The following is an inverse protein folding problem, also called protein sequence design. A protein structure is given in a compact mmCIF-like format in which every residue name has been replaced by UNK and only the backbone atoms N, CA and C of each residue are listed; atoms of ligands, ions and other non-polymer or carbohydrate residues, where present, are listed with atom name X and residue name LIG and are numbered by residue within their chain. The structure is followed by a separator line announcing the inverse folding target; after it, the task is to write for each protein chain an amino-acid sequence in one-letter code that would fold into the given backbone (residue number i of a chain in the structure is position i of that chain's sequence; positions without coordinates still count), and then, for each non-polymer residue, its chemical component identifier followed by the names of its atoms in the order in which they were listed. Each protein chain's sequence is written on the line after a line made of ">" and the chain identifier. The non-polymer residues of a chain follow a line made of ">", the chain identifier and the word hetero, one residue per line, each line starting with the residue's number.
data_IF_147462336253
#
_entry.id   IF_147462336253
#
_cell.length_a   1.000
_cell.length_b   1.000
_cell.length_c   1.000
_cell.angle_alpha   90.00
_cell.angle_beta   90.00
_cell.angle_gamma   90.00
#
_symmetry.space_group_name_H-M   'P 1'
#
loop_
_entity.id
_entity.type
_entity.pdbx_description
1 polymer ?
#
# COMPACT_ATOMS: atom_id res chain seq x y z
N UNK A 1 1.05 35.79 -20.21
CA UNK A 1 0.89 35.36 -21.07
C UNK A 1 0.67 36.69 -21.88
N UNK A 2 1.33 35.97 -23.18
CA UNK A 2 2.00 37.04 -24.19
C UNK A 2 0.27 37.22 -25.11
N UNK A 3 -0.26 36.54 -25.24
CA UNK A 3 -1.63 36.71 -26.02
C UNK A 3 -3.18 36.65 -24.51
N UNK A 4 -3.96 37.39 -25.32
CA UNK A 4 -5.37 37.15 -24.29
C UNK A 4 -5.78 35.99 -24.57
N UNK A 5 -5.92 35.03 -24.04
CA UNK A 5 -6.22 33.57 -23.45
C UNK A 5 -6.53 33.23 -22.23
N UNK A 6 -7.59 32.06 -22.41
CA UNK A 6 -8.10 31.61 -21.30
C UNK A 6 -7.46 30.58 -21.27
N UNK A 7 -7.33 30.36 -19.65
CA UNK A 7 -6.95 28.90 -19.33
C UNK A 7 -8.22 27.78 -18.57
N UNK A 8 -8.00 26.89 -18.38
CA UNK A 8 -7.98 25.57 -17.98
C UNK A 8 -7.84 24.72 -17.08
N UNK A 9 -7.71 24.62 -15.94
CA UNK A 9 -7.64 23.60 -15.01
C UNK A 9 -8.37 22.75 -14.53
N UNK A 10 -8.13 21.40 -14.63
CA UNK A 10 -9.09 20.03 -14.33
C UNK A 10 -8.23 19.05 -13.38
N UNK A 11 -8.53 18.85 -12.44
CA UNK A 11 -7.80 17.43 -11.36
C UNK A 11 -9.58 16.94 -10.38
N UNK A 12 -8.94 16.45 -9.77
CA UNK A 12 -8.77 15.99 -8.77
C UNK A 12 -8.32 16.06 -7.27
N UNK A 13 -9.20 17.19 -6.27
CA UNK A 13 -8.85 17.77 -5.17
C UNK A 13 -7.45 16.80 -4.72
N UNK A 14 -6.58 17.21 -4.29
CA UNK A 14 -5.46 16.51 -3.22
C UNK A 14 -5.43 17.52 -2.23
N UNK A 15 -5.67 17.03 -0.87
CA UNK A 15 -5.30 17.35 0.40
C UNK A 15 -5.90 18.99 0.44
N UNK A 16 -5.90 19.63 1.61
CA UNK A 16 -5.49 20.88 1.90
C UNK A 16 -4.50 21.51 2.35
N UNK A 17 -4.05 21.94 1.17
CA UNK A 17 -2.58 22.38 1.12
C UNK A 17 -2.34 23.99 0.35
N UNK A 18 -1.90 24.91 0.80
CA UNK A 18 -1.75 26.78 1.02
C UNK A 18 -0.85 26.39 -0.21
N UNK A 19 0.18 25.58 -0.39
CA UNK A 19 1.18 25.71 -1.53
C UNK A 19 0.67 25.11 -2.96
N UNK A 20 -0.41 23.89 -3.05
CA UNK A 20 -0.80 24.02 -3.91
C UNK A 20 -1.32 24.97 -4.95
N UNK A 21 -0.90 25.30 -5.85
CA UNK A 21 -1.37 26.23 -6.43
C UNK A 21 -3.06 26.20 -7.07
N UNK A 22 -2.97 24.63 -7.28
CA UNK A 22 -4.90 24.20 -7.61
C UNK A 22 -5.66 24.53 -6.98
N UNK A 23 -5.43 23.86 -4.97
CA UNK A 23 -6.02 24.72 -4.10
C UNK A 23 -6.23 25.13 -3.85
N UNK A 24 -4.97 26.72 -4.44
CA UNK A 24 -5.65 28.15 -3.89
C UNK A 24 -6.31 28.66 -4.86
N UNK A 25 -5.87 28.10 -6.18
CA UNK A 25 -6.96 28.53 -7.69
C UNK A 25 -8.54 28.20 -7.28
N UNK A 26 -9.08 27.61 -6.51
CA UNK A 26 -10.35 26.78 -6.08
C UNK A 26 -10.80 27.63 -4.70
N UNK A 27 -10.05 27.74 -3.73
CA UNK A 27 -10.44 28.30 -2.66
C UNK A 27 -10.28 29.87 -2.78
N UNK A 28 -9.07 30.27 -3.53
CA UNK A 28 -8.75 31.84 -3.06
C UNK A 28 -9.03 33.07 -4.26
N UNK A 29 -10.06 33.30 -3.68
CA UNK A 29 -10.99 34.33 -5.08
C UNK A 29 -10.49 34.86 -5.47
N UNK A 30 -9.57 35.87 -4.53
CA UNK A 30 -8.41 37.04 -5.67
C UNK A 30 -7.44 36.84 -5.95
N UNK A 31 -7.58 35.21 -6.63
CA UNK A 31 -6.72 34.95 -7.82
C UNK A 31 -7.58 34.99 -9.00
N UNK A 32 -8.62 35.28 -9.10
CA UNK A 32 -9.46 35.61 -10.47
C UNK A 32 -9.94 34.39 -11.09
N UNK A 33 -9.98 33.12 -10.22
CA UNK A 33 -10.46 31.76 -11.25
C UNK A 33 -11.53 31.87 -10.73
N UNK A 34 -12.80 31.20 -11.49
CA UNK A 34 -13.65 30.94 -11.73
C UNK A 34 -13.74 29.09 -11.17
N UNK A 35 -14.11 28.55 -10.13
CA UNK A 35 -14.61 27.07 -9.50
C UNK A 35 -15.56 26.52 -10.10
N UNK A 36 -15.42 25.00 -11.11
CA UNK A 36 -16.36 24.45 -11.73
C UNK A 36 -16.54 23.45 -10.19
N UNK A 37 -16.88 23.12 -9.79
CA UNK A 37 -16.69 21.72 -8.64
C UNK A 37 -18.18 20.62 -8.84
N UNK A 38 -17.73 19.58 -9.27
CA UNK A 38 -18.44 18.74 -10.05
C UNK A 38 -18.13 16.97 -9.33
N UNK A 39 -18.78 16.58 -8.49
CA UNK A 39 -18.82 15.40 -7.86
C UNK A 39 -19.29 14.58 -8.92
N UNK A 40 -18.75 13.20 -8.56
CA UNK A 40 -19.54 12.08 -9.59
C UNK A 40 -20.80 12.05 -9.59
N UNK A 41 -21.51 11.81 -8.55
CA UNK A 41 -23.42 12.11 -8.81
C UNK A 41 -23.37 12.84 -9.56
N UNK A 42 -22.62 13.81 -9.75
CA UNK A 42 -23.54 15.04 -11.12
C UNK A 42 -23.61 14.34 -12.38
N UNK A 43 -22.64 13.41 -12.31
CA UNK A 43 -22.47 12.82 -14.24
C UNK A 43 -23.77 11.77 -14.26
N UNK A 44 -24.60 12.44 -15.31
CA UNK A 44 -26.11 11.86 -15.37
C UNK A 44 -25.88 10.42 -16.39
N UNK A 45 -24.39 10.25 -17.09
CA UNK A 45 -24.41 8.96 -17.36
C UNK A 45 -24.44 7.95 -15.96
N UNK A 46 -23.81 8.12 -14.91
CA UNK A 46 -23.42 7.30 -14.03
C UNK A 46 -24.95 6.51 -12.89
N UNK A 47 -24.75 5.11 -13.30
CA UNK A 47 -25.58 4.89 -12.28
C UNK A 47 -26.01 4.44 -11.17
N UNK A 48 -26.53 5.50 -10.11
CA UNK A 48 -26.74 5.89 -8.75
C UNK A 48 -26.28 4.69 -8.10
N UNK A 49 -27.22 3.75 -8.15
CA UNK A 49 -27.09 2.67 -7.72
C UNK A 49 -25.69 2.01 -8.31
N UNK A 50 -25.38 1.80 -9.18
CA UNK A 50 -23.70 1.26 -9.18
C UNK A 50 -22.46 2.20 -8.59
N UNK A 51 -22.81 3.36 -8.62
CA UNK A 51 -21.88 4.06 -7.52
C UNK A 51 -22.25 3.95 -6.05
N UNK A 52 -23.41 4.21 -5.37
CA UNK A 52 -23.67 3.40 -4.25
C UNK A 52 -23.17 2.25 -3.69
N UNK A 53 -22.81 1.10 -4.73
CA UNK A 53 -22.42 -0.26 -4.43
C UNK A 53 -20.95 0.43 -4.63
N UNK A 54 -20.35 1.24 -5.03
CA UNK A 54 -18.21 1.38 -5.38
C UNK A 54 -17.87 2.29 -4.23
N UNK A 55 -18.90 3.26 -3.50
CA UNK A 55 -18.79 3.99 -2.58
C UNK A 55 -19.17 3.37 -1.41
N UNK A 56 -20.01 2.30 -1.02
CA UNK A 56 -20.66 1.45 0.09
C UNK A 56 -19.05 0.38 0.34
N UNK A 57 -19.01 0.76 1.90
CA UNK A 57 -17.50 0.66 2.33
C UNK A 57 -16.14 1.22 2.17
N UNK A 58 -16.42 1.79 1.61
CA UNK A 58 -15.01 3.26 1.44
C UNK A 58 -14.68 4.00 2.35
N UNK A 59 -13.30 4.19 3.21
CA UNK A 59 -13.07 5.33 3.94
C UNK A 59 -13.97 6.72 3.85
N UNK A 60 -14.46 6.94 4.76
CA UNK A 60 -15.25 8.51 4.63
C UNK A 60 -15.02 9.36 3.96
N UNK A 61 -13.27 9.75 4.17
CA UNK A 61 -12.46 10.65 3.49
C UNK A 61 -12.23 10.50 2.29
N UNK A 62 -12.30 9.55 2.10
CA UNK A 62 -11.72 8.63 0.32
C UNK A 62 -12.62 8.62 -0.41
N UNK A 63 -14.16 8.85 0.24
CA UNK A 63 -15.29 9.13 -0.77
C UNK A 63 -15.39 10.80 -0.71
N UNK A 64 -15.87 11.64 -0.39
CA UNK A 64 -15.32 12.86 -0.11
C UNK A 64 -14.10 13.60 -1.28
N UNK A 65 -12.67 12.95 -0.86
CA UNK A 65 -12.41 13.24 -1.97
C UNK A 65 -12.33 12.81 -3.53
N UNK A 66 -12.59 11.85 -3.18
CA UNK A 66 -12.52 11.30 -4.44
C UNK A 66 -14.03 11.00 -5.78
N UNK A 67 -14.60 11.22 -4.91
CA UNK A 67 -16.42 10.88 -5.53
C UNK A 67 -17.08 12.01 -5.30
N UNK A 68 -16.60 13.34 -4.10
CA UNK A 68 -17.71 13.91 -3.76
C UNK A 68 -16.27 15.48 -4.01
N UNK A 69 -15.43 14.95 -5.10
CA UNK A 69 -14.54 16.05 -5.21
C UNK A 69 -14.37 17.29 -4.12
N UNK A 70 -14.19 16.87 -2.82
CA UNK A 70 -13.81 17.81 -2.23
C UNK A 70 -12.47 17.63 -2.09
N UNK A 71 -12.22 19.17 -1.32
CA UNK A 71 -10.50 19.08 -0.57
C UNK A 71 -10.46 18.95 0.67
N UNK A 72 -9.56 16.82 1.28
CA UNK A 72 -9.70 16.52 2.49
C UNK A 72 -8.25 17.14 3.05
N UNK A 73 -8.49 17.07 4.50
CA UNK A 73 -7.35 17.50 5.54
C UNK A 73 -6.83 15.83 5.52
N UNK A 74 -6.18 15.33 5.50
CA UNK A 74 -6.09 14.04 5.76
C UNK A 74 -4.62 14.33 6.56
N UNK A 75 -4.30 15.62 7.28
CA UNK A 75 -3.13 15.72 8.66
C UNK A 75 -3.89 15.46 10.14
N UNK A 76 -3.14 14.13 10.58
CA UNK A 76 -3.84 13.95 12.13
C UNK A 76 -4.56 12.54 11.86
N UNK A 77 -4.79 12.00 10.44
CA UNK A 77 -5.80 11.05 10.47
C UNK A 77 -5.01 9.63 10.67
N UNK A 78 -5.87 8.63 11.18
CA UNK A 78 -4.90 7.31 10.83
C UNK A 78 -5.55 6.64 9.68
N UNK A 79 -5.08 6.15 8.46
CA UNK A 79 -5.31 5.87 7.27
C UNK A 79 -5.99 4.30 7.50
N UNK A 80 -5.85 3.22 8.38
CA UNK A 80 -6.43 2.11 8.24
C UNK A 80 -6.80 2.02 9.61
N UNK A 81 -7.92 1.14 9.77
CA UNK A 81 -8.69 0.79 10.71
C UNK A 81 -7.97 -0.80 11.26
N UNK A 82 -7.64 -1.27 12.26
CA UNK A 82 -7.77 -2.61 12.59
C UNK A 82 -9.11 -3.70 12.39
N UNK A 83 -10.02 -3.37 12.90
CA UNK A 83 -11.56 -4.11 12.37
C UNK A 83 -11.35 -4.18 10.98
N UNK A 84 -10.71 -3.55 10.19
CA UNK A 84 -10.75 -3.85 8.36
C UNK A 84 -10.03 -5.26 7.99
N UNK A 85 -9.22 -5.50 8.91
CA UNK A 85 -7.87 -6.78 8.78
C UNK A 85 -8.51 -7.74 9.55
N UNK A 86 -9.64 -8.04 10.66
CA UNK A 86 -10.57 -8.82 11.22
C UNK A 86 -11.44 -9.53 10.46
N UNK A 87 -11.89 -10.86 10.64
CA UNK A 87 -13.06 -11.44 10.09
C UNK A 87 -13.95 -11.92 11.56
N UNK A 88 -14.87 -10.80 11.28
CA UNK A 88 -16.02 -11.07 13.24
C UNK A 88 -15.30 -10.70 14.30
N UNK A 89 -14.25 -9.54 13.88
CA UNK A 89 -13.38 -9.05 15.43
C UNK A 89 -11.89 -9.80 15.72
N UNK A 90 -11.87 -11.14 14.99
CA UNK A 90 -10.62 -12.16 14.96
C UNK A 90 -10.06 -11.86 13.94
N UNK A 91 -8.51 -12.63 13.97
CA UNK A 91 -7.25 -12.54 12.76
C UNK A 91 -7.65 -13.78 11.99
N UNK A 92 -7.25 -13.89 11.47
CA UNK A 92 -7.77 -15.76 10.23
C UNK A 92 -7.01 -16.64 10.56
N UNK A 93 -7.35 -17.89 10.48
CA UNK A 93 -6.03 -19.04 10.30
C UNK A 93 -5.20 -18.60 8.68
N UNK A 94 -4.51 -19.10 8.81
CA UNK A 94 -3.56 -19.82 7.85
C UNK A 94 -4.92 -19.87 6.29
N UNK A 95 -4.72 -19.76 5.34
CA UNK A 95 -5.98 -20.51 4.15
C UNK A 95 -5.44 -21.89 4.09
N UNK A 96 -6.75 -22.67 4.20
CA UNK A 96 -6.11 -23.85 3.58
C UNK A 96 -5.92 -24.47 2.44
N UNK A 97 -5.90 -23.66 1.58
CA UNK A 97 -5.74 -23.37 -0.06
C UNK A 97 -5.33 -22.14 -0.73
N UNK A 98 -4.50 -21.74 -1.68
CA UNK A 98 -4.81 -20.37 -2.22
C UNK A 98 -4.36 -20.37 -3.53
N UNK A 99 -4.38 -19.62 -4.25
CA UNK A 99 -4.23 -19.19 -5.76
C UNK A 99 -2.15 -19.32 -5.56
N UNK A 100 -1.87 -18.63 -4.98
CA UNK A 100 -0.24 -18.25 -4.96
C UNK A 100 -0.01 -17.53 -3.44
N UNK A 101 1.32 -17.54 -3.25
CA UNK A 101 1.91 -17.02 -1.74
C UNK A 101 3.36 -16.10 -2.71
N UNK A 102 3.25 -14.75 -2.09
CA UNK A 102 4.06 -13.49 -2.30
C UNK A 102 5.06 -13.13 -1.69
N UNK A 103 6.15 -12.35 -1.26
CA UNK A 103 6.16 -11.65 -0.63
C UNK A 103 6.33 -10.20 -1.16
N UNK A 104 6.73 -8.86 -0.58
CA UNK A 104 7.14 -8.01 -0.95
C UNK A 104 7.65 -7.38 0.39
N UNK A 105 8.72 -6.54 -0.57
CA UNK A 105 10.34 -6.08 0.53
C UNK A 105 10.95 -4.72 -0.17
N UNK A 106 10.65 -4.21 1.02
CA UNK A 106 11.28 -2.33 1.05
C UNK A 106 12.51 -2.70 1.75
N UNK A 107 13.66 -2.19 0.84
CA UNK A 107 14.84 -2.06 1.04
C UNK A 107 15.68 -0.87 1.60
N UNK A 108 16.26 -0.60 3.47
CA UNK A 108 17.25 0.68 3.46
C UNK A 108 17.91 0.57 2.14
N UNK A 109 17.87 2.66 2.37
CA UNK A 109 18.63 3.11 1.14
C UNK A 109 20.33 3.18 1.40
N UNK A 110 20.53 3.72 2.94
CA UNK A 110 21.59 3.99 3.58
C UNK A 110 21.94 3.04 4.49
N UNK A 111 22.93 2.44 5.56
CA UNK A 111 23.79 1.66 6.45
C UNK A 111 23.64 2.77 7.54
N UNK A 112 22.87 3.80 7.73
CA UNK A 112 23.05 4.43 8.81
C UNK A 112 21.92 3.85 9.92
N UNK A 113 22.78 2.72 11.01
CA UNK A 113 22.01 2.44 11.96
C UNK A 113 20.90 2.95 13.06
N UNK A 114 20.57 4.28 12.70
CA UNK A 114 20.06 5.35 12.96
C UNK A 114 18.51 5.14 12.35
N UNK A 115 18.17 5.16 10.78
CA UNK A 115 16.99 5.85 10.31
C UNK A 115 16.22 4.44 9.10
N UNK A 116 16.71 3.55 8.70
CA UNK A 116 15.90 2.68 8.08
C UNK A 116 15.74 1.31 7.92
N UNK A 117 14.65 0.31 8.21
CA UNK A 117 14.99 -1.05 8.03
C UNK A 117 14.65 -0.99 7.09
N UNK A 118 14.75 -2.56 6.52
CA UNK A 118 14.58 -3.60 5.37
C UNK A 118 13.20 -4.37 6.18
N UNK A 119 12.39 -4.76 5.26
CA UNK A 119 10.92 -4.75 5.91
C UNK A 119 10.59 -5.85 4.60
N UNK A 120 9.47 -6.95 5.06
CA UNK A 120 9.18 -8.35 4.34
C UNK A 120 8.06 -7.78 4.72
N UNK A 121 7.05 -8.28 3.74
CA UNK A 121 5.41 -8.68 4.11
C UNK A 121 5.08 -9.95 3.51
N UNK A 122 4.51 -11.30 4.00
CA UNK A 122 4.29 -12.46 2.98
C UNK A 122 2.76 -12.62 2.70
N UNK A 123 2.16 -12.29 1.52
CA UNK A 123 0.82 -12.98 1.36
C UNK A 123 -0.01 -13.81 0.94
N UNK A 124 -1.03 -14.22 1.19
CA UNK A 124 -1.44 -15.45 0.22
C UNK A 124 -2.70 -14.81 -0.56
N UNK A 125 -2.77 -15.27 -1.82
CA UNK A 125 -3.85 -14.44 -2.95
C UNK A 125 -4.51 -15.73 -3.17
N UNK A 126 -5.97 -15.77 -3.41
CA UNK A 126 -6.64 -16.38 -3.56
C UNK A 126 -8.26 -15.38 -4.77
N UNK A 127 -8.32 -15.81 -5.46
CA UNK A 127 -8.99 -14.78 -6.21
C UNK A 127 -10.70 -15.75 -6.88
N UNK A 128 -10.95 -16.89 -5.46
CA UNK A 128 -11.94 -17.46 -5.41
C UNK A 128 -12.86 -17.34 -4.25
N UNK A 129 -14.14 -17.15 -3.97
CA UNK A 129 -15.11 -16.54 -4.54
C UNK A 129 -14.82 -15.02 -5.72
N UNK A 130 -13.79 -14.40 -4.82
CA UNK A 130 -13.36 -12.87 -5.37
C UNK A 130 -12.02 -12.92 -4.65
N UNK A 131 -11.66 -11.99 -5.59
CA UNK A 131 -9.77 -11.64 -5.34
C UNK A 131 -9.60 -11.52 -3.53
N UNK A 132 -8.66 -12.20 -2.66
CA UNK A 132 -8.83 -11.36 -1.48
C UNK A 132 -7.45 -11.81 -1.09
N UNK A 133 -6.64 -10.84 0.26
CA UNK A 133 -5.63 -11.37 0.25
C UNK A 133 -5.66 -11.88 1.53
N UNK A 134 -4.53 -12.51 2.23
CA UNK A 134 -4.31 -12.97 3.91
C UNK A 134 -2.83 -12.45 3.87
N UNK A 135 -2.38 -11.86 4.75
CA UNK A 135 -1.23 -11.47 5.26
C UNK A 135 -0.84 -12.59 6.30
N UNK A 136 0.10 -13.60 5.81
CA UNK A 136 0.93 -14.84 6.14
C UNK A 136 2.06 -14.53 7.41
N UNK A 137 2.45 -13.64 7.57
CA UNK A 137 3.60 -12.80 7.98
C UNK A 137 4.61 -11.87 7.39
N UNK A 138 5.30 -11.23 8.26
CA UNK A 138 6.13 -10.12 8.25
C UNK A 138 7.28 -10.60 8.97
N UNK A 139 8.52 -9.64 8.32
CA UNK A 139 9.86 -9.66 9.04
C UNK A 139 10.40 -8.23 8.83
N UNK A 140 11.04 -6.87 9.69
CA UNK A 140 11.46 -6.11 10.39
C UNK A 140 13.37 -6.50 10.65
N UNK A 141 13.97 -5.84 9.89
CA UNK A 141 15.37 -6.00 10.44
C UNK A 141 16.08 -4.58 9.88
N UNK A 142 17.11 -4.44 10.80
CA UNK A 142 18.09 -3.32 11.07
C UNK A 142 19.43 -3.75 10.24
N UNK A 143 20.14 -3.76 9.41
CA UNK A 143 20.88 -4.62 8.90
C UNK A 143 21.51 -3.20 7.82
N UNK A 144 22.93 -3.41 7.51
CA UNK A 144 23.25 -2.52 6.14
C UNK A 144 22.76 -3.27 5.24
N UNK A 145 22.71 -2.60 3.80
CA UNK A 145 22.18 -3.12 2.59
C UNK A 145 22.69 -3.86 1.83
N UNK A 146 24.16 -4.09 2.53
CA UNK A 146 25.31 -4.93 1.79
C UNK A 146 24.99 -6.25 2.20
N UNK A 147 24.18 -6.59 3.09
CA UNK A 147 24.25 -8.16 3.98
C UNK A 147 22.68 -8.23 3.77
N UNK A 148 21.72 -7.60 2.89
CA UNK A 148 20.51 -8.07 2.19
C UNK A 148 20.90 -9.27 1.36
N UNK A 149 21.56 -9.53 0.57
CA UNK A 149 21.74 -10.64 0.00
C UNK A 149 22.20 -11.88 0.33
N UNK A 150 22.44 -11.83 2.04
CA UNK A 150 22.57 -12.96 2.58
C UNK A 150 21.03 -13.19 3.18
N UNK A 151 19.83 -12.15 3.54
CA UNK A 151 18.60 -12.65 3.94
C UNK A 151 17.67 -12.26 2.71
N UNK A 152 17.90 -12.04 1.90
CA UNK A 152 16.94 -11.93 0.53
C UNK A 152 16.48 -13.38 0.24
N UNK A 153 17.76 -14.72 0.18
CA UNK A 153 17.15 -16.17 0.13
C UNK A 153 16.71 -16.28 0.96
N UNK A 154 16.78 -16.27 2.36
CA UNK A 154 16.11 -16.70 3.48
C UNK A 154 14.70 -16.33 3.71
N UNK A 155 14.40 -15.17 2.94
CA UNK A 155 12.61 -14.84 2.63
C UNK A 155 12.04 -15.52 1.44
N UNK A 156 12.93 -15.18 0.48
CA UNK A 156 12.67 -16.46 -0.76
C UNK A 156 12.49 -17.78 0.18
N UNK A 157 13.00 -18.58 0.83
CA UNK A 157 12.72 -19.91 1.22
C UNK A 157 11.83 -19.97 2.09
N UNK A 158 11.30 -18.56 2.84
CA UNK A 158 10.18 -18.91 3.66
C UNK A 158 8.99 -18.64 3.08
N UNK A 159 8.90 -17.86 1.54
CA UNK A 159 7.92 -17.43 0.85
C UNK A 159 7.33 -19.15 0.67
N UNK A 160 8.06 -19.98 -0.03
CA UNK A 160 8.10 -21.22 -0.45
C UNK A 160 7.83 -22.21 0.95
N UNK A 161 7.72 -22.17 1.66
CA UNK A 161 7.52 -22.69 3.01
C UNK A 161 6.30 -22.03 2.91
N UNK A 162 5.37 -20.77 3.34
CA UNK A 162 4.03 -20.61 3.07
C UNK A 162 3.91 -21.13 2.68
N UNK A 163 4.11 -21.31 1.55
CA UNK A 163 3.30 -21.75 -0.09
C UNK A 163 2.81 -23.55 0.11
N UNK A 164 3.37 -24.09 0.32
CA UNK A 164 3.76 -25.56 1.03
C UNK A 164 2.55 -25.82 2.11
N UNK A 165 2.44 -24.27 3.35
CA UNK A 165 1.48 -24.42 4.09
C UNK A 165 0.01 -24.63 3.86
N UNK A 166 -0.35 -23.22 2.98
CA UNK A 166 -1.46 -22.59 2.13
C UNK A 166 -1.61 -23.26 1.09
N UNK A 167 -0.74 -24.36 0.94
CA UNK A 167 -1.54 -25.49 -0.33
C UNK A 167 -1.69 -24.37 -1.66
N UNK A 168 -0.47 -23.86 -1.79
CA UNK A 168 -0.41 -22.79 -3.11
C UNK A 168 -0.32 -23.40 -4.35
N UNK A 169 -1.77 -23.38 -5.20
CA UNK A 169 -2.05 -23.71 -6.71
C UNK A 169 -0.99 -23.89 -7.72
N UNK A 170 -0.30 -22.65 -7.46
CA UNK A 170 0.38 -22.13 -8.46
C UNK A 170 1.95 -22.10 -7.90
N UNK A 171 2.09 -22.65 -6.74
CA UNK A 171 3.20 -22.35 -5.89
C UNK A 171 3.16 -20.41 -5.45
N UNK A 172 5.02 -20.69 -5.20
CA UNK A 172 4.88 -19.50 -4.69
C UNK A 172 5.70 -18.30 -5.82
N UNK A 173 4.91 -17.07 -5.91
CA UNK A 173 4.69 -16.39 -7.22
C UNK A 173 6.70 -15.45 -6.93
N UNK A 174 7.05 -15.24 -5.55
CA UNK A 174 8.42 -14.79 -5.65
C UNK A 174 8.49 -13.55 -4.60
N UNK A 175 9.24 -12.90 -4.40
CA UNK A 175 9.90 -11.46 -3.94
C UNK A 175 9.54 -10.74 -4.88
N UNK A 176 9.16 -9.56 -4.64
CA UNK A 176 8.47 -8.27 -4.98
C UNK A 176 9.76 -7.22 -4.52
N UNK A 177 10.53 -6.48 -4.98
CA UNK A 177 11.56 -6.18 -4.49
C UNK A 177 11.10 -3.99 -4.92
N UNK A 178 11.32 -2.79 -4.43
CA UNK A 178 10.95 -1.87 -4.79
C UNK A 178 12.38 -1.31 -5.73
N UNK A 179 12.14 -1.30 -6.84
CA UNK A 179 13.54 -0.65 -7.96
C UNK A 179 13.82 0.18 -7.77
N UNK A 180 14.67 0.52 -6.30
CA UNK A 180 15.21 1.67 -6.44
C UNK A 180 16.32 1.34 -5.31
N UNK A 181 17.72 2.21 -5.46
CA UNK A 181 18.69 2.07 -4.36
C UNK A 181 19.10 0.84 -4.33
N UNK A 182 18.99 0.42 -3.14
CA UNK A 182 19.42 -0.89 -3.21
C UNK A 182 18.98 -2.07 -3.50
N UNK A 183 17.55 -2.08 -3.52
CA UNK A 183 16.65 -2.91 -4.38
C UNK A 183 17.03 -3.11 -5.92
N UNK A 184 17.88 -1.93 -6.63
CA UNK A 184 17.99 -2.64 -8.27
C UNK A 184 19.10 -3.08 -7.60
N UNK A 185 20.31 -3.35 -6.78
CA UNK A 185 21.49 -4.04 -6.83
C UNK A 185 20.81 -5.58 -6.35
N UNK A 186 19.80 -5.47 -5.51
CA UNK A 186 19.47 -7.30 -5.19
C UNK A 186 18.63 -7.84 -6.00
N UNK A 187 18.07 -7.20 -7.29
CA UNK A 187 17.54 -7.69 -8.87
C UNK A 187 18.32 -8.23 -9.63
N UNK A 188 19.33 -6.66 -9.82
CA UNK A 188 20.68 -7.48 -10.74
C UNK A 188 21.58 -8.91 -9.84
N UNK A 189 21.58 -9.05 -8.55
CA UNK A 189 21.94 -10.23 -8.35
C UNK A 189 21.05 -10.86 -8.08
N UNK A 190 19.67 -10.88 -7.65
CA UNK A 190 18.82 -12.12 -7.67
C UNK A 190 18.88 -13.04 -9.41
N UNK A 191 18.81 -11.67 -10.61
CA UNK A 191 19.19 -12.68 -11.73
C UNK A 191 20.11 -13.25 -11.88
N UNK A 192 21.50 -12.83 -11.39
CA UNK A 192 22.62 -14.12 -11.25
C UNK A 192 22.64 -14.78 -10.95
N UNK A 193 22.08 -15.13 -9.69
CA UNK A 193 21.89 -15.94 -8.31
C UNK A 193 21.13 -17.07 -9.05
N UNK A 194 20.01 -16.62 -9.53
CA UNK A 194 18.46 -17.16 -9.74
C UNK A 194 17.40 -17.56 -9.02
N UNK A 195 17.82 -16.39 -8.25
CA UNK A 195 16.71 -16.11 -7.04
C UNK A 195 14.97 -15.56 -7.84
N UNK A 196 13.91 -15.74 -7.02
CA UNK A 196 12.83 -15.73 -7.96
C UNK A 196 12.51 -14.05 -7.02
N UNK A 197 13.20 -13.47 -7.85
CA UNK A 197 12.10 -11.80 -7.34
C UNK A 197 12.40 -10.98 -8.37
N UNK A 198 11.35 -10.22 -7.89
CA UNK A 198 10.94 -9.31 -9.68
C UNK A 198 10.71 -7.72 -8.94
N UNK A 199 10.91 -7.10 -9.91
CA UNK A 199 10.81 -5.53 -9.39
C UNK A 199 9.54 -5.49 -9.09
N UNK A 200 8.50 -4.20 -8.16
CA UNK A 200 7.32 -3.62 -8.04
C UNK A 200 7.22 -2.90 -8.94
N UNK A 201 6.02 -2.90 -10.02
CA UNK A 201 5.48 -2.09 -10.92
C UNK A 201 6.17 -0.62 -10.69
N UNK A 202 6.78 0.44 -11.96
CA UNK A 202 6.98 1.45 -11.88
C UNK A 202 5.94 2.63 -11.97
N UNK A 203 4.87 2.47 -12.09
CA UNK A 203 4.13 3.04 -11.89
C UNK A 203 3.58 3.03 -10.46
N UNK A 204 3.36 2.40 -9.70
CA UNK A 204 3.22 2.50 -8.35
C UNK A 204 4.65 2.80 -7.20
N UNK A 205 5.47 2.68 -7.43
CA UNK A 205 6.63 3.20 -7.14
C UNK A 205 7.00 4.47 -7.40
N UNK A 206 6.40 5.24 -8.68
CA UNK A 206 6.09 6.56 -8.49
C UNK A 206 5.30 7.33 -7.74
N UNK A 207 4.13 6.80 -7.51
CA UNK A 207 3.31 7.42 -6.72
C UNK A 207 3.65 7.79 -5.03
N UNK A 208 3.41 9.32 -4.93
CA UNK A 208 3.52 9.17 -3.26
C UNK A 208 2.55 8.17 -2.35
N UNK A 209 3.12 8.37 -0.77
CA UNK A 209 2.78 7.14 0.07
C UNK A 209 1.21 7.04 0.31
N UNK A 210 0.67 8.55 0.41
CA UNK A 210 -0.71 8.92 0.45
C UNK A 210 -1.24 8.30 -0.81
N UNK A 211 -1.00 8.45 -1.83
CA UNK A 211 -1.87 8.06 -3.57
C UNK A 211 -1.77 6.49 -3.35
N UNK A 212 -0.46 6.08 -2.75
CA UNK A 212 -0.62 4.76 -2.86
C UNK A 212 -1.94 3.59 -1.92
N UNK A 213 -1.93 4.58 -0.53
CA UNK A 213 -2.75 4.07 0.65
C UNK A 213 -4.28 4.32 0.29
N UNK A 214 -4.24 5.37 -0.41
CA UNK A 214 -5.59 5.62 -1.10
C UNK A 214 -6.07 4.78 -2.24
N UNK A 215 -5.20 4.74 -2.98
CA UNK A 215 -6.09 3.42 -4.04
C UNK A 215 -5.85 2.07 -3.26
N UNK A 216 -5.80 1.47 -2.24
CA UNK A 216 -5.68 0.12 -1.87
C UNK A 216 -6.70 0.68 -1.00
N UNK A 217 -7.10 1.56 0.20
CA UNK A 217 -8.25 1.42 1.18
C UNK A 217 -9.40 0.71 0.81
N UNK A 218 -9.80 0.93 -0.01
CA UNK A 218 -11.33 0.28 -0.50
C UNK A 218 -11.02 -1.35 -0.63
N UNK A 219 -10.34 -1.66 -0.62
CA UNK A 219 -9.49 -3.17 -0.74
C UNK A 219 -9.74 -3.53 0.55
N UNK A 220 -9.22 -2.93 1.43
CA UNK A 220 -8.72 -3.16 3.00
C UNK A 220 -10.21 -3.43 3.64
N UNK A 221 -10.58 -1.49 3.40
CA UNK A 221 -11.95 -1.50 4.31
C UNK A 221 -13.25 -2.40 3.83
N UNK A 222 -12.83 -2.71 2.75
CA UNK A 222 -14.31 -3.81 2.06
C UNK A 222 -14.00 -5.37 2.79
N UNK A 223 -12.51 -5.50 3.42
CA UNK A 223 -12.55 -6.92 3.94
C UNK A 223 -11.68 -7.69 3.08
N UNK A 224 -11.76 -7.21 1.61
CA UNK A 224 -10.49 -8.17 0.89
C UNK A 224 -9.10 -8.33 1.53
N UNK A 225 -8.25 -7.37 2.76
CA UNK A 225 -7.15 -7.93 3.04
C UNK A 225 -7.45 -8.60 4.43
N UNK A 226 -7.31 -9.93 4.82
CA UNK A 226 -7.38 -10.31 6.15
C UNK A 226 -5.94 -10.65 6.97
N UNK A 227 -5.57 -10.60 7.96
CA UNK A 227 -4.58 -10.44 9.02
C UNK A 227 -4.47 -12.28 9.36
N UNK A 228 -3.18 -12.85 9.29
CA UNK A 228 -3.78 -14.42 10.33
C UNK A 228 -3.47 -14.06 11.61
N UNK A 229 -3.41 -14.98 12.08
CA UNK A 229 -3.61 -14.72 13.53
C UNK A 229 -1.88 -14.82 13.76
N UNK A 230 -0.99 -15.85 13.13
CA UNK A 230 0.33 -15.52 13.30
C UNK A 230 1.20 -14.42 12.59
N UNK A 231 0.71 -13.54 11.86
CA UNK A 231 1.19 -12.35 11.83
C UNK A 231 0.87 -11.14 12.88
N UNK A 232 -0.09 -11.49 13.17
CA UNK A 232 -1.34 -10.70 14.38
C UNK A 232 -0.65 -10.80 15.53
N UNK A 233 -0.15 -11.94 16.24
CA UNK A 233 0.16 -12.20 17.26
C UNK A 233 2.05 -12.09 17.43
N UNK A 234 2.57 -11.93 16.47
CA UNK A 234 4.15 -11.55 16.03
C UNK A 234 4.47 -10.59 16.61
N UNK A 235 5.53 -10.62 17.86
CA UNK A 235 6.39 -9.48 18.07
C UNK A 235 7.58 -9.19 18.16
N UNK A 236 8.23 -8.76 17.22
CA UNK A 236 9.70 -8.77 17.04
C UNK A 236 10.39 -7.31 17.53
N UNK A 237 11.51 -7.20 18.33
CA UNK A 237 12.53 -6.48 18.83
C UNK A 237 13.52 -5.71 17.80
N UNK A 238 12.94 -4.27 17.41
CA UNK A 238 13.38 -3.74 16.47
C UNK A 238 13.50 -1.70 17.19
N UNK A 239 14.47 -1.12 16.98
CA UNK A 239 14.95 0.11 17.10
C UNK A 239 14.56 0.38 18.47
N UNK A 240 15.12 -0.97 19.28
CA UNK A 240 14.89 -0.96 20.81
C UNK A 240 13.32 -1.00 21.76
N UNK A 241 12.22 -0.98 20.50
CA UNK A 241 10.75 -1.37 20.29
C UNK A 241 10.13 -2.93 20.74
N UNK A 242 10.00 -3.59 21.36
CA UNK A 242 9.34 -5.03 21.04
C UNK A 242 8.06 -4.79 21.02
N UNK A 243 7.39 -5.18 19.91
CA UNK A 243 5.97 -4.79 19.52
C UNK A 243 5.50 -4.98 18.59
N UNK A 244 4.13 -5.76 17.70
CA UNK A 244 3.77 -5.69 16.77
C UNK A 244 4.00 -4.89 15.78
N UNK A 245 5.12 -4.45 14.97
CA UNK A 245 5.67 -3.39 14.17
C UNK A 245 4.80 -3.05 12.98
N UNK A 246 4.20 -4.60 12.41
CA UNK A 246 3.58 -4.56 11.01
C UNK A 246 1.97 -3.92 11.36
N UNK A 247 1.40 -4.02 12.95
CA UNK A 247 0.07 -3.29 12.92
C UNK A 247 0.67 -1.93 13.47
N UNK A 248 1.84 -1.45 13.97
CA UNK A 248 2.02 -0.35 14.29
C UNK A 248 2.30 0.65 13.09
N UNK A 249 3.26 0.31 12.20
CA UNK A 249 2.83 0.99 10.97
C UNK A 249 2.00 0.71 10.29
N UNK A 250 1.53 0.18 9.86
CA UNK A 250 -0.03 0.55 9.17
C UNK A 250 -1.13 1.12 9.87
N UNK A 251 -1.50 1.05 11.31
CA UNK A 251 -2.81 1.51 11.85
C UNK A 251 -2.25 2.73 12.36
N UNK A 252 -0.71 3.60 12.72
CA UNK A 252 -0.33 4.40 13.37
C UNK A 252 -0.02 5.48 12.31
N UNK A 253 -0.30 5.09 11.12
CA UNK A 253 0.75 6.06 9.89
C UNK A 253 -0.45 7.11 9.54
N UNK A 254 0.15 8.26 9.87
CA UNK A 254 -0.37 9.51 9.85
C UNK A 254 0.20 9.77 8.18
N UNK A 255 -0.82 10.98 7.54
CA UNK A 255 -0.58 11.14 6.56
C UNK A 255 0.36 13.24 6.78
N UNK A 256 1.30 13.28 6.08
CA UNK A 256 2.09 14.65 6.39
C UNK A 256 3.05 14.97 7.47
N UNK A 257 2.82 13.71 8.63
CA UNK A 257 4.12 13.57 9.78
C UNK A 257 5.17 12.76 9.23
N UNK A 258 6.37 13.98 9.40
CA UNK A 258 7.82 13.18 9.57
C UNK A 258 7.90 12.53 10.35
N UNK A 259 9.28 11.41 10.04
CA UNK A 259 10.15 10.71 10.56
C UNK A 259 9.37 9.40 11.52
N UNK A 260 8.32 9.14 10.79
CA UNK A 260 7.65 8.17 11.36
C UNK A 260 8.41 6.81 10.74
N UNK A 261 7.91 5.55 11.31
CA UNK A 261 8.42 4.16 10.61
C UNK A 261 7.87 3.34 9.67
N UNK A 262 7.98 3.64 7.97
CA UNK A 262 7.10 3.25 7.36
C UNK A 262 7.68 2.03 6.58
N UNK A 263 8.55 1.12 6.59
CA UNK A 263 8.88 0.10 5.93
C UNK A 263 8.01 -1.44 5.91
N UNK A 264 7.25 -1.73 6.77
CA UNK A 264 6.09 -2.44 6.53
C UNK A 264 4.98 -1.78 6.07
N UNK A 265 4.82 -0.77 6.14
CA UNK A 265 3.67 0.64 5.52
C UNK A 265 3.54 0.58 3.92
N UNK A 266 5.30 0.79 3.54
CA UNK A 266 5.22 0.68 2.26
C UNK A 266 4.97 -0.81 1.32
N UNK A 267 5.45 -1.43 1.80
CA UNK A 267 5.20 -2.83 2.05
C UNK A 267 3.56 -3.64 1.29
N UNK A 268 3.51 -2.91 3.08
CA UNK A 268 1.47 -3.73 2.92
C UNK A 268 1.16 -2.62 1.56
N UNK A 269 1.42 -1.45 0.95
CA UNK A 269 0.54 -0.75 0.05
C UNK A 269 0.91 -1.60 -1.38
N UNK A 270 2.47 -1.70 -1.53
CA UNK A 270 2.83 -2.64 -2.91
C UNK A 270 2.10 -3.64 -2.75
N UNK A 271 2.53 -4.67 -1.17
CA UNK A 271 1.74 -5.81 -1.84
C UNK A 271 -0.04 -6.14 -1.84
N UNK A 272 -0.77 -5.08 -1.50
CA UNK A 272 -2.27 -5.04 -1.63
C UNK A 272 -2.66 -5.13 -3.39
N UNK A 273 -1.56 -3.65 -3.23
CA UNK A 273 -2.03 -3.23 -4.79
C UNK A 273 -1.32 -4.06 -6.03
N UNK A 274 -0.79 -4.92 -5.62
CA UNK A 274 0.27 -6.19 -6.50
C UNK A 274 -1.24 -7.32 -6.42
N UNK A 275 -1.50 -7.55 -5.52
CA UNK A 275 -2.47 -8.63 -5.89
C UNK A 275 -3.98 -8.28 -5.96
N UNK A 276 -4.37 -7.14 -6.13
CA UNK A 276 -6.16 -6.78 -5.86
C UNK A 276 -5.61 -5.39 -6.32
N UNK A 277 -4.81 -4.75 -7.10
CA UNK A 277 -5.34 -3.86 -8.05
C UNK A 277 -5.49 -4.43 -9.63
N UNK A 278 -6.16 -3.41 -10.53
CA UNK A 278 -6.01 -4.28 -11.87
C UNK A 278 -5.01 -5.03 -12.53
N UNK A 279 -5.26 -6.30 -12.02
CA UNK A 279 -4.96 -7.36 -13.00
C UNK A 279 -3.37 -7.07 -13.84
N UNK A 280 -2.56 -6.55 -13.48
CA UNK A 280 -1.28 -6.14 -14.40
C UNK A 280 -0.07 -6.64 -13.12
N UNK A 281 -0.79 -7.20 -11.95
CA UNK A 281 0.26 -7.34 -11.19
C UNK A 281 0.96 -8.89 -11.10
N UNK A 282 0.50 -10.00 -11.73
CA UNK A 282 0.93 -11.11 -11.93
C UNK A 282 0.86 -11.83 -13.23
#
# INVERSE_FOLDING_TARGET
>A
LDFDGDAVMAGTPKGVDDENFFYQACNDKSMGWEEHHAPTAANPTINPAALARIIDGRPPLVVQQEYNAEFVDWRGQNFFKLDWLLENGAPVDYPFSCDTVYGVVDCAQKGKLQNDGSACIWFALDNLPSPHLVILDWDIIQIDGYFLKDVVPQWEGKAKHLSEICRARMGPTGLFIEDKATGITLLQQGANEGWNVHPVNSELTSLPKESRAINISGYVASGKVRISKYAFDKIVEYKQSKKNHLLTQVLQFIIGEENQDDDLFDCFNYGVALGLGNGEGF
#
